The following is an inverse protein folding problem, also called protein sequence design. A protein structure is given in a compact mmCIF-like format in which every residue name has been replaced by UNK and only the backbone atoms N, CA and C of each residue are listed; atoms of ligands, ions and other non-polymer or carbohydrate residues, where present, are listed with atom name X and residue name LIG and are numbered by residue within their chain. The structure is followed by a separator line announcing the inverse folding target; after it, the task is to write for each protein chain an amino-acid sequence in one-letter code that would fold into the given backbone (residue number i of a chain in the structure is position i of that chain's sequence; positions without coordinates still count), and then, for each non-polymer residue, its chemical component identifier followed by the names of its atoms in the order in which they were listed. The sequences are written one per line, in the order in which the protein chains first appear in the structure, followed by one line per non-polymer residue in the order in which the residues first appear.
data_IF_199367091797
#
_entry.id   IF_199367091797
#
_cell.length_a   1.000
_cell.length_b   1.000
_cell.length_c   1.000
_cell.angle_alpha   90.00
_cell.angle_beta   90.00
_cell.angle_gamma   90.00
#
_symmetry.space_group_name_H-M   'P 1'
#
loop_
_entity.id
_entity.type
_entity.pdbx_description
1 polymer ?
#
# COMPACT_ATOMS: atom_id res chain seq x y z
N UNK A 1 37.38 6.60 7.93
CA UNK A 1 36.51 6.05 6.87
C UNK A 1 37.21 7.21 5.83
N UNK A 2 37.62 6.53 4.95
CA UNK A 2 38.08 7.66 3.84
C UNK A 2 37.11 8.51 2.99
N UNK A 3 36.89 9.64 2.78
CA UNK A 3 35.71 10.60 2.51
C UNK A 3 35.65 10.10 0.72
N UNK A 4 37.06 9.16 -0.13
CA UNK A 4 36.25 8.93 -1.30
C UNK A 4 35.47 7.94 -1.33
N UNK A 5 35.97 6.43 -0.24
CA UNK A 5 34.15 5.87 -0.23
C UNK A 5 33.34 6.55 0.04
N UNK A 6 32.62 7.05 0.90
CA UNK A 6 31.71 7.85 1.28
C UNK A 6 31.16 8.53 -0.51
N UNK A 7 31.44 8.99 -0.87
CA UNK A 7 31.41 9.86 -2.26
C UNK A 7 30.80 8.80 -3.02
N UNK A 8 31.69 7.72 -3.49
CA UNK A 8 31.34 6.49 -3.69
C UNK A 8 29.97 6.20 -4.31
N UNK A 9 29.82 5.64 -3.22
CA UNK A 9 28.28 5.24 -2.50
C UNK A 9 27.23 6.09 -2.95
N UNK A 10 27.45 7.72 -2.23
CA UNK A 10 26.41 9.02 -2.62
C UNK A 10 26.08 8.85 -4.18
N UNK A 11 27.17 8.45 -5.13
CA UNK A 11 27.29 8.64 -6.38
C UNK A 11 25.92 7.67 -7.14
N UNK A 12 26.55 6.38 -6.25
CA UNK A 12 25.69 5.08 -7.00
C UNK A 12 23.82 5.09 -6.82
N UNK A 13 23.86 6.10 -5.38
CA UNK A 13 22.86 6.13 -4.63
C UNK A 13 21.89 7.78 -5.67
N UNK A 14 22.94 8.58 -6.20
CA UNK A 14 22.43 9.14 -7.13
C UNK A 14 22.16 8.82 -8.42
N UNK A 15 23.04 7.66 -8.91
CA UNK A 15 22.03 7.25 -10.36
C UNK A 15 21.04 6.49 -10.07
N UNK A 16 20.78 5.44 -9.07
CA UNK A 16 19.54 4.63 -9.14
C UNK A 16 18.59 5.43 -8.89
N UNK A 17 18.35 6.97 -7.90
CA UNK A 17 17.55 7.99 -8.21
C UNK A 17 17.17 8.53 -8.97
N UNK A 18 18.11 8.82 -10.11
CA UNK A 18 18.25 9.42 -11.00
C UNK A 18 17.00 8.41 -12.17
N UNK A 19 17.65 7.36 -12.47
CA UNK A 19 16.77 6.42 -12.91
C UNK A 19 15.80 6.23 -12.60
N UNK A 20 15.14 6.22 -11.18
CA UNK A 20 14.33 5.59 -10.49
C UNK A 20 12.81 7.23 -11.09
N UNK A 21 13.73 8.31 -10.83
CA UNK A 21 12.70 9.24 -11.49
C UNK A 21 12.67 9.37 -13.14
N UNK A 22 13.85 9.15 -13.39
CA UNK A 22 13.39 8.93 -15.37
C UNK A 22 12.55 8.00 -15.51
N UNK A 23 12.20 6.64 -14.77
CA UNK A 23 10.75 5.77 -14.61
C UNK A 23 9.84 6.22 -14.54
N UNK A 24 9.34 7.64 -13.74
CA UNK A 24 8.42 7.69 -13.27
C UNK A 24 7.66 9.13 -13.97
N UNK A 25 8.96 9.67 -14.66
CA UNK A 25 8.66 10.62 -15.57
C UNK A 25 7.47 10.64 -17.02
N UNK A 26 7.10 9.80 -17.24
CA UNK A 26 6.28 9.24 -18.52
C UNK A 26 4.61 9.68 -17.59
N UNK A 27 4.51 9.10 -16.78
CA UNK A 27 3.30 9.08 -15.83
C UNK A 27 2.83 10.41 -15.76
N UNK A 28 3.89 11.04 -15.31
CA UNK A 28 3.69 12.68 -14.74
C UNK A 28 3.31 13.56 -16.03
N UNK A 29 4.10 13.35 -16.91
CA UNK A 29 4.35 14.27 -18.03
C UNK A 29 3.09 13.98 -19.56
N UNK A 30 3.51 12.72 -19.28
CA UNK A 30 1.97 12.64 -20.98
C UNK A 30 0.35 12.47 -20.57
N UNK A 31 -0.07 12.28 -19.15
CA UNK A 31 -0.84 12.19 -18.80
C UNK A 31 -1.58 11.32 -19.68
N UNK A 32 -2.86 12.37 -20.26
CA UNK A 32 -3.44 11.69 -21.22
C UNK A 32 -3.16 11.02 -22.82
N UNK A 33 -1.81 11.32 -23.03
CA UNK A 33 -0.90 10.41 -24.00
C UNK A 33 -0.23 9.34 -23.49
N UNK A 34 -0.44 9.04 -21.91
CA UNK A 34 0.33 8.18 -21.08
C UNK A 34 -0.50 6.77 -21.88
N UNK A 35 0.48 5.59 -22.30
CA UNK A 35 0.33 4.48 -21.66
C UNK A 35 0.39 3.75 -20.84
N UNK A 36 -0.81 2.93 -20.30
CA UNK A 36 -0.85 2.12 -18.93
C UNK A 36 -1.04 0.76 -19.19
N UNK A 37 -0.19 0.44 -19.06
CA UNK A 37 -0.26 -1.25 -19.63
C UNK A 37 -0.47 -2.02 -18.09
N UNK A 38 -1.28 -1.97 -17.14
CA UNK A 38 -1.59 -2.58 -15.96
C UNK A 38 -3.34 -3.23 -16.20
N UNK A 39 -3.55 -4.73 -16.55
CA UNK A 39 -4.51 -4.74 -16.74
C UNK A 39 -5.67 -5.02 -15.94
N UNK A 40 -7.30 -4.91 -16.10
CA UNK A 40 -7.85 -4.17 -15.22
C UNK A 40 -7.86 -3.42 -14.38
N UNK A 41 -7.42 -2.27 -14.85
CA UNK A 41 -6.73 -0.83 -14.34
C UNK A 41 -7.51 -0.08 -14.84
N UNK A 42 -7.84 0.54 -16.08
CA UNK A 42 -8.25 1.62 -16.80
C UNK A 42 -9.60 1.15 -17.12
N UNK A 43 -9.90 -0.43 -17.68
CA UNK A 43 -11.43 -0.88 -17.80
C UNK A 43 -11.85 -1.17 -16.66
N UNK A 44 -11.61 -1.15 -15.36
CA UNK A 44 -12.00 -1.80 -14.46
C UNK A 44 -12.38 -1.04 -13.46
N UNK A 45 -11.03 -0.89 -12.37
CA UNK A 45 -10.96 -0.29 -11.22
C UNK A 45 -10.96 1.24 -11.14
N UNK A 46 -10.20 1.74 -11.91
CA UNK A 46 -10.12 3.29 -12.68
C UNK A 46 -11.28 3.74 -12.61
N UNK A 47 -12.29 3.52 -13.63
CA UNK A 47 -13.35 3.58 -13.77
C UNK A 47 -14.96 4.00 -12.73
N UNK A 48 -14.61 3.40 -11.46
CA UNK A 48 -15.37 3.16 -10.81
C UNK A 48 -15.06 4.01 -9.54
N UNK A 49 -13.61 4.31 -9.85
CA UNK A 49 -13.36 5.59 -8.94
C UNK A 49 -13.72 6.94 -9.40
N UNK A 50 -13.59 7.21 -10.97
CA UNK A 50 -13.67 8.25 -11.26
C UNK A 50 -15.31 8.52 -10.93
N UNK A 51 -16.31 7.31 -11.14
CA UNK A 51 -17.47 7.97 -11.41
C UNK A 51 -18.24 7.94 -10.05
N UNK A 52 -17.25 7.25 -8.83
CA UNK A 52 -17.90 7.84 -7.18
C UNK A 52 -17.28 9.08 -6.95
N UNK A 53 -16.38 9.97 -7.67
CA UNK A 53 -15.64 10.78 -7.38
C UNK A 53 -16.78 11.82 -7.91
N UNK A 54 -17.08 11.96 -9.39
CA UNK A 54 -17.76 12.49 -9.88
C UNK A 54 -19.34 12.37 -9.47
N UNK A 55 -20.33 11.52 -9.23
CA UNK A 55 -21.31 11.43 -8.30
C UNK A 55 -21.58 12.12 -6.97
N UNK A 56 -20.28 12.63 -6.42
CA UNK A 56 -19.96 12.66 -4.75
C UNK A 56 -20.31 11.79 -3.80
N UNK A 57 -20.30 10.54 -4.32
CA UNK A 57 -20.88 9.46 -3.36
C UNK A 57 -19.76 8.49 -2.45
N UNK A 58 -18.29 9.02 -2.56
CA UNK A 58 -17.19 8.68 -2.12
C UNK A 58 -17.69 7.75 -0.69
N UNK A 59 -18.56 9.09 0.61
CA UNK A 59 -18.72 9.01 1.73
C UNK A 59 -20.40 8.51 2.23
N UNK A 60 -21.41 8.55 0.82
CA UNK A 60 -22.53 8.29 0.61
C UNK A 60 -22.85 6.57 0.61
N UNK A 61 -22.86 5.89 1.43
CA UNK A 61 -22.53 4.41 1.57
C UNK A 61 -23.80 3.57 1.49
N UNK A 62 -25.34 4.23 1.69
CA UNK A 62 -26.57 4.17 1.19
C UNK A 62 -27.11 4.28 0.05
N UNK A 63 -26.02 4.99 -0.95
CA UNK A 63 -26.17 5.25 -2.44
C UNK A 63 -26.00 4.18 -3.16
N UNK A 64 -26.96 4.16 -3.93
CA UNK A 64 -27.26 3.03 -5.41
C UNK A 64 -26.11 3.86 -6.95
N UNK A 65 -25.38 3.13 -7.64
CA UNK A 65 -24.44 3.99 -8.58
C UNK A 65 -25.26 3.17 -10.03
N UNK A 66 -26.66 3.85 -10.20
CA UNK A 66 -27.31 3.21 -11.45
C UNK A 66 -26.28 3.46 -12.48
N UNK A 67 -25.72 4.21 -12.96
CA UNK A 67 -24.41 4.14 -14.01
C UNK A 67 -23.84 2.22 -13.86
N UNK A 68 -23.47 1.69 -12.87
CA UNK A 68 -22.98 0.32 -12.73
C UNK A 68 -24.03 -0.47 -12.76
N UNK A 69 -23.58 -1.52 -13.48
CA UNK A 69 -24.66 -2.70 -13.67
C UNK A 69 -26.13 -2.56 -13.34
N UNK A 70 -26.77 -1.82 -13.73
CA UNK A 70 -28.10 -1.45 -13.73
C UNK A 70 -28.44 -1.13 -11.53
N UNK A 71 -27.17 -0.95 -11.09
CA UNK A 71 -27.37 0.03 -10.09
C UNK A 71 -26.70 -1.02 -9.05
N UNK A 72 -25.47 -0.34 -8.74
CA UNK A 72 -24.01 -0.94 -8.08
C UNK A 72 -24.93 -0.33 -6.47
N UNK A 73 -24.77 -0.70 -5.28
CA UNK A 73 -24.55 -0.40 -3.65
C UNK A 73 -23.35 -0.16 -4.03
N UNK A 74 -23.23 1.34 -3.70
CA UNK A 74 -22.13 2.34 -2.70
C UNK A 74 -21.27 1.15 -2.07
N UNK A 75 -21.74 0.61 -0.84
CA UNK A 75 -21.41 -0.48 0.28
C UNK A 75 -20.08 -1.62 -0.56
N UNK A 76 -20.52 -2.14 -1.92
CA UNK A 76 -19.65 -2.91 -2.39
C UNK A 76 -18.05 -2.63 -2.93
N UNK A 77 -18.14 -1.01 -2.83
CA UNK A 77 -16.85 -0.55 -3.51
C UNK A 77 -15.92 -0.33 -2.05
N UNK A 78 -14.99 -0.05 -2.14
CA UNK A 78 -14.49 -0.06 -0.81
C UNK A 78 -14.43 1.43 -0.40
N UNK A 79 -14.11 1.41 0.79
CA UNK A 79 -14.05 2.66 1.76
C UNK A 79 -13.56 3.83 1.32
N UNK A 80 -14.64 5.22 1.60
CA UNK A 80 -14.00 6.47 1.34
C UNK A 80 -12.96 7.01 1.97
N UNK A 81 -12.68 6.39 3.23
CA UNK A 81 -11.33 6.70 4.42
C UNK A 81 -9.82 5.88 3.49
N UNK A 82 -10.17 5.23 2.67
CA UNK A 82 -8.66 5.01 1.83
C UNK A 82 -8.38 6.09 1.41
N UNK A 83 -6.86 6.27 1.78
CA UNK A 83 -6.21 7.61 0.97
C UNK A 83 -5.89 6.93 -0.61
N UNK A 84 -6.08 6.26 -1.16
CA UNK A 84 -5.77 6.10 -2.57
C UNK A 84 -7.40 6.64 -3.24
N UNK A 85 -8.16 6.51 -2.76
CA UNK A 85 -9.86 6.60 -3.06
C UNK A 85 -10.22 8.15 -2.72
N UNK A 86 -9.36 8.87 -1.37
CA UNK A 86 -9.60 10.13 -1.53
C UNK A 86 -8.66 11.19 -2.51
N UNK A 87 -7.61 10.77 -2.97
CA UNK A 87 -7.03 11.60 -3.67
C UNK A 87 -7.97 11.42 -5.06
N UNK A 88 -8.74 10.75 -5.63
CA UNK A 88 -9.89 11.38 -6.88
C UNK A 88 -10.69 11.84 -6.57
N UNK A 89 -11.04 12.55 -5.21
CA UNK A 89 -11.97 13.21 -5.06
C UNK A 89 -11.57 14.55 -4.79
N UNK A 90 -10.15 15.01 -4.60
CA UNK A 90 -9.76 16.03 -4.97
C UNK A 90 -8.58 16.94 -6.09
N UNK A 91 -8.37 15.89 -6.08
CA UNK A 91 -7.74 16.35 -8.09
C UNK A 91 -8.67 14.97 -9.20
N UNK A 92 -8.42 16.15 -10.56
CA UNK A 92 -8.81 15.25 -11.63
C UNK A 92 -7.80 14.06 -12.00
N UNK A 93 -8.73 13.05 -12.41
CA UNK A 93 -8.59 11.50 -12.77
C UNK A 93 -7.15 10.71 -12.86
N UNK A 94 -6.63 10.94 -13.70
CA UNK A 94 -5.33 11.13 -13.98
C UNK A 94 -4.22 11.65 -13.20
N UNK A 95 -4.50 13.01 -12.71
CA UNK A 95 -3.59 13.29 -11.75
C UNK A 95 -3.77 12.69 -10.21
N UNK A 96 -5.17 12.37 -10.21
CA UNK A 96 -4.94 11.88 -9.29
C UNK A 96 -4.01 10.07 -9.30
N UNK A 97 -4.39 9.25 -9.77
CA UNK A 97 -3.62 8.59 -10.57
C UNK A 97 -2.06 9.07 -10.50
N UNK A 98 -1.64 9.73 -11.36
CA UNK A 98 -0.23 9.92 -11.73
C UNK A 98 0.28 10.37 -9.97
N UNK A 99 -0.07 10.75 -9.17
CA UNK A 99 0.34 11.03 -7.40
C UNK A 99 0.21 9.76 -6.73
N UNK A 100 -0.85 9.19 -6.95
CA UNK A 100 -1.12 7.54 -6.81
C UNK A 100 0.13 6.77 -7.11
N UNK A 101 0.52 6.65 -8.19
CA UNK A 101 1.41 5.88 -9.17
C UNK A 101 2.85 6.53 -8.49
N UNK A 102 3.20 7.40 -8.44
CA UNK A 102 4.58 8.25 -8.01
C UNK A 102 4.70 7.42 -6.14
N UNK A 103 3.47 8.31 -5.67
CA UNK A 103 3.62 7.80 -4.12
C UNK A 103 3.70 6.64 -3.94
N UNK A 104 3.01 5.52 -4.78
CA UNK A 104 2.71 3.82 -4.51
C UNK A 104 4.96 3.35 -4.48
N UNK A 105 5.17 3.61 -5.74
CA UNK A 105 6.55 3.19 -6.18
C UNK A 105 7.56 4.18 -5.52
N UNK A 106 7.62 5.12 -5.13
CA UNK A 106 8.37 6.25 -3.91
C UNK A 106 8.71 5.28 -2.64
N UNK A 107 7.15 4.94 -2.19
CA UNK A 107 7.20 4.18 -1.02
C UNK A 107 8.21 2.66 -0.92
N UNK A 108 7.82 1.90 -2.24
CA UNK A 108 8.33 0.52 -2.63
C UNK A 108 9.91 1.34 -2.37
N UNK A 109 10.58 1.79 -3.51
CA UNK A 109 11.73 2.30 -3.35
C UNK A 109 12.61 2.34 -1.76
N UNK A 110 12.27 3.67 -1.49
CA UNK A 110 12.18 3.69 0.25
C UNK A 110 12.79 2.47 0.74
N UNK A 111 11.01 2.34 1.55
CA UNK A 111 10.74 0.85 1.88
C UNK A 111 11.39 -0.26 1.82
N UNK A 112 11.64 -0.76 0.46
CA UNK A 112 12.98 -2.24 0.15
C UNK A 112 14.11 -1.22 0.69
N UNK A 113 14.63 0.10 0.38
CA UNK A 113 16.08 0.40 0.67
C UNK A 113 16.40 0.42 2.21
N UNK A 114 15.07 0.79 2.80
CA UNK A 114 15.49 1.10 4.01
C UNK A 114 15.78 -0.22 5.01
N UNK A 115 14.40 -0.92 4.71
CA UNK A 115 14.45 -2.58 4.95
C UNK A 115 15.80 -3.26 5.04
N UNK A 116 16.71 -3.21 3.44
CA UNK A 116 17.67 -4.12 3.30
C UNK A 116 18.70 -3.19 4.28
N UNK A 117 19.00 -1.78 3.98
CA UNK A 117 20.26 -1.16 4.48
C UNK A 117 20.48 -1.58 6.05
N UNK A 118 19.05 -1.47 6.60
CA UNK A 118 19.13 -1.41 8.40
C UNK A 118 19.05 -3.03 8.97
N UNK A 119 18.27 -4.05 8.11
CA UNK A 119 18.28 -5.28 8.61
C UNK A 119 19.18 -6.29 7.75
N UNK A 120 19.73 -6.32 6.56
CA UNK A 120 19.42 -7.33 5.85
C UNK A 120 21.14 -6.90 5.02
N UNK A 121 21.65 -5.84 4.50
CA UNK A 121 22.83 -5.54 3.94
C UNK A 121 23.47 -4.53 4.25
N UNK A 122 24.01 -4.88 5.90
CA UNK A 122 24.74 -3.59 6.51
C UNK A 122 26.01 -3.60 6.27
N UNK A 123 26.36 -4.27 5.78
CA UNK A 123 28.02 -3.77 5.19
C UNK A 123 28.14 -2.71 3.88
N UNK A 124 28.83 -1.58 3.97
CA UNK A 124 28.96 -0.43 3.56
C UNK A 124 29.15 -1.38 1.56
N UNK A 125 30.00 -2.27 1.31
CA UNK A 125 30.28 -2.97 0.21
C UNK A 125 29.06 -3.48 -0.39
N UNK A 126 27.81 -3.93 -0.01
CA UNK A 126 26.32 -3.95 -0.07
C UNK A 126 25.63 -3.00 -0.85
N UNK A 127 26.02 -1.72 -0.34
CA UNK A 127 25.41 -0.45 -0.88
C UNK A 127 24.83 -0.66 -1.78
N UNK A 128 25.47 -0.97 -3.10
CA UNK A 128 24.85 -0.93 -4.65
C UNK A 128 23.84 -2.23 -4.62
N UNK A 129 23.84 -3.08 -3.89
CA UNK A 129 23.33 -3.89 -4.18
C UNK A 129 21.77 -3.43 -3.41
N UNK A 130 21.78 -3.43 -2.03
CA UNK A 130 20.60 -2.74 -1.52
C UNK A 130 20.18 -1.34 -2.18
N UNK A 131 20.28 -0.77 -2.89
CA UNK A 131 19.63 0.34 -3.59
C UNK A 131 19.57 -0.40 -5.05
N UNK A 132 20.51 -1.20 -5.35
CA UNK A 132 19.95 -1.46 -6.88
C UNK A 132 18.45 -2.80 -6.59
N UNK A 133 18.22 -3.26 -5.95
CA UNK A 133 17.57 -4.16 -5.52
C UNK A 133 16.24 -3.27 -5.16
N UNK A 134 16.01 -2.42 -4.37
CA UNK A 134 15.14 -1.34 -3.75
C UNK A 134 14.98 -0.33 -5.35
N UNK A 135 15.41 -0.14 -6.02
CA UNK A 135 14.89 0.46 -7.47
C UNK A 135 14.25 -0.89 -8.26
N UNK A 136 14.86 -1.95 -8.37
CA UNK A 136 14.00 -2.96 -9.52
C UNK A 136 12.86 -3.78 -8.25
N UNK A 137 12.51 -3.39 -7.43
CA UNK A 137 11.51 -3.31 -6.03
C UNK A 137 10.52 -2.67 -6.88
N UNK A 138 10.98 -1.02 -7.11
CA UNK A 138 10.18 -0.32 -7.47
C UNK A 138 9.53 -0.16 -8.35
N UNK A 139 9.96 -0.73 -9.78
CA UNK A 139 9.36 -0.68 -11.00
C UNK A 139 8.68 -1.85 -11.18
N UNK A 140 8.57 -2.53 -10.71
CA UNK A 140 7.65 -3.96 -10.74
C UNK A 140 6.05 -2.98 -10.77
N UNK A 141 5.11 -3.91 -11.63
CA UNK A 141 4.47 -3.41 -12.19
C UNK A 141 3.14 -3.41 -10.88
N UNK A 142 3.13 -2.57 -10.07
CA UNK A 142 1.97 -2.94 -8.81
C UNK A 142 1.07 -2.22 -9.38
N UNK A 143 -0.03 -2.57 -9.07
CA UNK A 143 -1.83 -2.17 -9.53
C UNK A 143 -1.94 -0.43 -8.54
N UNK A 144 -2.20 0.20 -9.27
CA UNK A 144 -2.11 1.81 -8.37
C UNK A 144 -3.66 1.39 -7.59
N UNK A 145 -4.76 0.82 -8.35
CA UNK A 145 -5.79 0.68 -7.22
C UNK A 145 -5.74 -0.03 -5.97
N UNK A 146 -4.86 -0.66 -5.99
CA UNK A 146 -4.80 -0.74 -4.15
C UNK A 146 -3.87 -0.53 -3.28
N UNK A 147 -3.05 0.49 -3.97
CA UNK A 147 -2.22 1.43 -2.89
C UNK A 147 -1.27 0.63 -2.82
N UNK A 148 -1.06 1.22 -1.53
CA UNK A 148 0.55 0.08 -0.80
C UNK A 148 0.29 -1.12 -0.59
N UNK A 149 -0.75 -1.79 -1.09
CA UNK A 149 -0.52 -3.16 -0.68
C UNK A 149 0.37 -4.09 -1.03
N UNK A 150 0.90 -4.03 -2.21
CA UNK A 150 2.30 -5.08 -2.24
C UNK A 150 3.27 -4.21 -2.21
N UNK A 151 3.18 -3.07 -2.48
CA UNK A 151 4.71 -2.36 -2.86
C UNK A 151 5.25 -1.67 -1.47
N UNK A 152 3.87 -1.75 -0.16
CA UNK A 152 4.12 -0.93 1.26
C UNK A 152 4.64 -2.49 1.78
N UNK A 153 4.86 -3.37 1.23
CA UNK A 153 5.51 -4.76 2.17
C UNK A 153 6.94 -4.58 2.79
N UNK A 154 7.93 -4.11 2.28
CA UNK A 154 9.00 -4.12 2.98
C UNK A 154 9.10 -3.27 4.18
N UNK A 155 8.28 -2.27 3.83
CA UNK A 155 8.35 -0.86 5.36
C UNK A 155 6.89 -1.65 6.06
N UNK A 156 5.91 -1.70 6.18
CA UNK A 156 5.68 -3.05 6.56
C UNK A 156 6.14 -3.89 8.17
N UNK A 157 7.39 -4.47 6.84
CA UNK A 157 8.09 -5.67 7.20
C UNK A 157 9.33 -4.81 8.39
N UNK A 158 9.75 -3.93 7.66
CA UNK A 158 10.62 -2.63 8.41
C UNK A 158 10.15 -2.18 9.38
N UNK A 159 8.37 -1.83 9.58
CA UNK A 159 8.18 -1.58 11.38
C UNK A 159 7.86 -2.62 11.96
N UNK A 160 7.12 -4.01 11.72
CA UNK A 160 7.30 -5.24 12.31
C UNK A 160 8.17 -5.47 13.46
N UNK A 161 9.92 -5.66 12.01
CA UNK A 161 10.67 -5.95 12.67
C UNK A 161 11.57 -4.86 13.66
N UNK A 162 11.41 -3.70 13.71
CA UNK A 162 11.69 -2.75 14.43
C UNK A 162 10.56 -2.67 16.09
N UNK A 163 9.04 -3.26 15.74
CA UNK A 163 8.53 -3.57 16.81
C UNK A 163 8.46 -4.67 17.99
N UNK A 164 9.46 -5.76 17.21
CA UNK A 164 9.84 -7.04 17.61
C UNK A 164 11.11 -6.49 18.65
N UNK A 165 12.27 -5.65 18.34
CA UNK A 165 13.49 -5.24 18.51
C UNK A 165 12.86 -4.31 19.47
N UNK A 166 12.01 -3.64 19.88
CA UNK A 166 11.65 -2.17 20.14
C UNK A 166 12.47 -1.26 19.82
N UNK A 167 12.56 -0.99 18.36
CA UNK A 167 13.25 0.14 18.35
C UNK A 167 12.08 1.15 17.24
N UNK A 168 12.12 2.59 17.39
CA UNK A 168 11.61 3.46 16.90
C UNK A 168 10.66 3.08 17.19
N UNK A 169 9.60 2.76 17.90
CA UNK A 169 8.16 2.42 18.48
C UNK A 169 7.22 3.45 17.09
N UNK A 170 7.17 4.78 17.78
CA UNK A 170 6.53 5.66 17.36
C UNK A 170 6.36 5.70 15.64
N UNK A 171 7.71 5.85 15.07
CA UNK A 171 7.75 5.60 13.73
C UNK A 171 7.08 4.44 13.06
N UNK A 172 7.00 3.08 13.56
CA UNK A 172 6.54 1.65 13.36
C UNK A 172 5.54 2.16 13.53
N UNK A 173 4.54 2.34 14.30
CA UNK A 173 3.16 2.53 14.61
C UNK A 173 2.58 3.26 13.84
N UNK A 174 3.15 4.67 13.44
CA UNK A 174 2.59 5.70 12.14
C UNK A 174 2.97 5.01 10.95
N UNK A 175 3.59 4.01 10.68
CA UNK A 175 3.88 3.77 9.60
C UNK A 175 2.79 2.19 8.96
N UNK A 176 2.71 1.62 10.32
CA UNK A 176 1.47 0.42 10.09
C UNK A 176 0.22 1.32 9.97
N UNK A 177 0.30 2.25 10.49
CA UNK A 177 -1.46 2.91 10.58
C UNK A 177 -1.57 3.68 8.94
N UNK A 178 -0.33 4.37 8.26
CA UNK A 178 -0.58 5.11 7.45
C UNK A 178 -0.48 3.52 6.05
N UNK A 179 0.14 2.00 6.55
CA UNK A 179 -0.14 1.20 6.04
C UNK A 179 -2.14 1.03 5.44
N UNK A 180 -1.99 0.84 6.72
CA UNK A 180 -3.18 0.38 6.53
C UNK A 180 -4.63 1.31 5.82
N UNK A 181 -3.98 2.87 6.37
CA UNK A 181 -5.09 3.33 5.51
C UNK A 181 -5.18 3.50 4.10
N UNK A 182 -3.91 3.06 3.08
CA UNK A 182 -3.57 3.72 2.18
C UNK A 182 -3.40 1.44 1.48
N UNK A 183 -3.77 0.83 1.89
CA UNK A 183 -3.40 -0.67 1.11
C UNK A 183 -5.45 -1.31 1.34
N UNK A 184 -5.42 -1.94 0.44
CA UNK A 184 -6.86 -2.67 -0.01
C UNK A 184 -6.57 -4.00 0.93
N UNK A 185 -7.63 -4.26 1.78
CA UNK A 185 -7.50 -5.19 2.64
C UNK A 185 -7.95 -6.74 1.77
N UNK A 186 -8.61 -6.36 1.08
CA UNK A 186 -9.23 -7.64 -0.17
C UNK A 186 -7.81 -8.04 -0.57
N UNK A 187 -7.24 -7.22 -1.16
CA UNK A 187 -5.40 -8.06 -1.74
C UNK A 187 -4.69 -8.45 -0.92
N UNK A 188 -4.77 -7.74 0.12
CA UNK A 188 -3.55 -8.50 1.13
C UNK A 188 -3.59 -8.23 2.56
N UNK A 189 -4.78 -7.46 2.85
CA UNK A 189 -5.17 -7.34 4.49
C UNK A 189 -4.88 -8.21 5.23
N UNK A 190 -5.95 -9.09 4.76
CA UNK A 190 -6.25 -10.78 5.24
C UNK A 190 -5.05 -11.28 5.54
N UNK A 191 -4.54 -11.13 4.41
CA UNK A 191 -3.37 -12.37 4.68
C UNK A 191 -2.24 -11.44 5.54
N UNK A 192 -1.69 -10.40 4.83
CA UNK A 192 -0.73 -9.78 6.08
C UNK A 192 -1.10 -10.01 7.91
N UNK A 193 -2.68 -9.84 7.92
CA UNK A 193 -3.10 -9.62 9.23
C UNK A 193 -2.96 -11.16 10.02
N UNK A 194 -2.99 -12.28 9.11
CA UNK A 194 -2.84 -13.67 9.52
C UNK A 194 -1.61 -14.02 9.95
N UNK A 195 -0.66 -13.81 8.51
CA UNK A 195 0.69 -14.27 8.81
C UNK A 195 1.00 -13.20 10.08
N UNK A 196 0.84 -11.97 10.83
CA UNK A 196 1.50 -11.60 11.60
C UNK A 196 1.30 -11.78 13.14
N UNK A 197 -0.05 -12.61 12.64
CA UNK A 197 -0.92 -13.30 13.96
C UNK A 197 0.06 -14.31 14.27
N UNK A 198 -0.05 -15.34 13.21
CA UNK A 198 0.63 -16.44 13.16
C UNK A 198 2.26 -16.53 13.59
N UNK A 199 3.01 -15.50 12.91
CA UNK A 199 4.38 -15.22 13.41
C UNK A 199 4.06 -14.99 15.27
N UNK A 200 3.14 -13.64 15.69
CA UNK A 200 3.01 -13.53 16.55
C UNK A 200 2.91 -14.65 17.51
N UNK A 201 2.08 -15.76 17.85
CA UNK A 201 1.60 -16.97 18.05
C UNK A 201 2.96 -18.11 17.99
N UNK A 202 3.51 -17.92 16.82
CA UNK A 202 4.76 -18.90 16.85
C UNK A 202 5.89 -18.56 18.24
N UNK A 203 6.15 -17.39 18.08
CA UNK A 203 6.87 -16.68 18.51
C UNK A 203 6.39 -16.58 20.67
N UNK A 204 5.61 -16.24 21.01
CA UNK A 204 4.77 -17.15 21.59
C UNK A 204 5.04 -18.21 22.39
N UNK A 205 5.18 -19.15 21.73
CA UNK A 205 5.13 -20.36 21.83
C UNK A 205 6.75 -21.34 21.63
N UNK A 206 7.25 -20.19 21.27
CA UNK A 206 9.02 -20.22 21.07
C UNK A 206 9.97 -19.40 22.06
N UNK A 207 9.60 -18.56 22.25
CA UNK A 207 10.58 -17.43 23.21
C UNK A 207 9.57 -17.57 24.74
N UNK A 208 8.11 -18.00 24.76
CA UNK A 208 7.59 -18.13 25.96
C UNK A 208 7.48 -16.20 26.32
N UNK A 209 7.69 -15.31 25.08
CA UNK A 209 7.02 -13.77 25.78
C UNK A 209 6.26 -13.61 24.88
N UNK A 210 5.38 -12.31 25.67
CA UNK A 210 3.90 -11.84 24.67
C UNK A 210 4.51 -11.25 23.49
N UNK A 211 6.08 -10.85 23.60
CA UNK A 211 6.58 -9.59 22.30
C UNK A 211 5.02 -8.58 21.98
N UNK A 212 4.88 -7.83 22.87
CA UNK A 212 3.29 -7.00 23.32
C UNK A 212 3.21 -6.02 21.95
N UNK A 213 4.26 -5.72 21.39
CA UNK A 213 4.48 -4.27 20.79
C UNK A 213 4.19 -4.72 19.11
N UNK A 214 4.87 -6.31 18.71
CA UNK A 214 4.23 -7.30 17.60
C UNK A 214 2.92 -7.74 17.67
N UNK A 215 2.06 -7.74 18.83
CA UNK A 215 0.14 -8.02 19.04
C UNK A 215 0.01 -6.68 18.55
N UNK A 216 0.40 -5.15 19.27
CA UNK A 216 -0.10 -4.27 19.60
C UNK A 216 -0.50 -3.67 17.82
N UNK A 217 0.73 -3.95 17.20
CA UNK A 217 1.08 -3.59 15.49
C UNK A 217 0.28 -4.53 14.62
N UNK A 218 -0.12 -5.66 15.25
CA UNK A 218 -0.91 -6.52 13.97
C UNK A 218 -2.61 -5.88 14.61
N UNK A 219 -3.08 -5.69 15.97
CA UNK A 219 -4.31 -5.51 16.33
C UNK A 219 -4.25 -3.71 15.67
N UNK A 220 -3.44 -2.84 15.31
CA UNK A 220 -3.60 -1.53 15.44
C UNK A 220 -3.81 -1.73 13.49
N UNK A 221 -3.70 -2.21 13.29
CA UNK A 221 -3.27 -2.61 11.45
C UNK A 221 -5.15 -3.11 11.06
N UNK A 222 -4.82 -4.40 12.25
CA UNK A 222 -6.59 -4.85 11.91
C UNK A 222 -7.88 -3.90 12.02
N UNK A 223 -7.61 -2.94 13.27
CA UNK A 223 -8.50 -2.14 13.68
C UNK A 223 -8.48 -1.21 12.33
N UNK A 224 -7.30 -1.10 11.96
CA UNK A 224 -7.39 0.60 11.14
C UNK A 224 -8.02 -0.16 9.87
N UNK A 225 -7.66 -1.62 8.99
CA UNK A 225 -8.46 -2.25 8.40
C UNK A 225 -9.90 -2.18 8.28
N UNK A 226 -10.61 -2.47 9.51
CA UNK A 226 -11.85 -2.70 9.64
C UNK A 226 -12.65 -1.47 10.11
N UNK A 227 -11.70 -0.09 10.21
CA UNK A 227 -12.44 1.22 10.25
C UNK A 227 -12.53 1.48 8.84
N UNK A 228 -11.69 1.29 7.82
CA UNK A 228 -11.38 1.67 5.94
C UNK A 228 -12.59 0.78 5.26
N UNK A 229 -12.50 -0.37 5.80
CA UNK A 229 -13.80 -1.29 5.44
C UNK A 229 -15.02 -1.91 6.09
N UNK A 230 -15.31 -0.53 7.06
CA UNK A 230 -16.05 -1.53 7.79
C UNK A 230 -17.67 -1.85 7.01
N UNK A 231 -17.87 -0.82 5.82
CA UNK A 231 -19.41 -1.19 5.36
C UNK A 231 -19.09 -1.78 4.56
N UNK A 232 -17.97 -2.62 3.32
CA UNK A 232 -17.76 -3.90 2.96
C UNK A 232 -17.92 -5.26 3.66
N UNK A 233 -17.47 -4.86 4.92
CA UNK A 233 -17.48 -6.37 5.97
C UNK A 233 -19.28 -6.38 6.19
N UNK A 234 -19.44 -5.10 6.80
CA UNK A 234 -20.77 -5.20 6.76
C UNK A 234 -21.58 -5.51 6.23
N UNK A 235 -21.81 -5.01 4.91
CA UNK A 235 -22.69 -5.70 3.77
C UNK A 235 -22.30 -7.15 3.30
N UNK A 236 -21.22 -7.61 3.54
CA UNK A 236 -20.51 -8.93 3.16
C UNK A 236 -21.48 -10.30 4.20
N UNK A 237 -20.91 -9.46 5.00
CA UNK A 237 -21.13 -10.95 6.32
C UNK A 237 -22.70 -10.41 7.35
N UNK A 238 -23.34 -9.20 7.30
CA UNK A 238 -24.54 -8.74 8.09
C UNK A 238 -25.49 -8.51 7.92
N UNK A 239 -25.50 -8.42 5.89
CA UNK A 239 -26.72 -7.95 5.61
C UNK A 239 -27.40 -9.11 5.16
N UNK A 240 -28.15 -9.68 5.58
CA UNK A 240 -29.15 -10.81 5.06
C UNK A 240 -29.80 -10.61 3.54
N UNK A 241 -29.98 -9.18 3.13
CA UNK A 241 -31.13 -9.06 2.20
C UNK A 241 -29.68 -8.83 0.82
N UNK A 242 -28.34 -9.08 0.76
CA UNK A 242 -27.02 -8.57 -0.03
C UNK A 242 -27.05 -10.21 -0.97
N UNK A 243 -27.42 -9.92 -1.93
CA UNK A 243 -27.54 -11.67 -2.73
C UNK A 243 -25.94 -11.34 -3.25
N UNK A 244 -24.84 -12.24 -3.18
CA UNK A 244 -24.08 -12.17 -3.59
C UNK A 244 -24.11 -12.70 -5.36
N UNK A 245 -23.42 -12.20 -6.11
CA UNK A 245 -23.89 -12.05 -7.68
C UNK A 245 -22.83 -14.03 -7.82
N UNK A 246 -21.97 -14.55 -6.69
CA UNK A 246 -21.72 -16.13 -7.12
C UNK A 246 -22.71 -17.13 -6.74
N UNK A 247 -24.07 -16.67 -6.22
CA UNK A 247 -25.00 -17.52 -5.68
C UNK A 247 -25.97 -18.05 -6.78
N UNK A 248 -25.92 -17.20 -8.11
CA UNK A 248 -26.15 -18.13 -9.98
C UNK A 248 -25.32 -19.04 -9.94
#
# INVERSE_FOLDING_TARGET
MSKAITRHYSLITLLFVFLFVLYLLPVVLLQEDAYIFILDNLDGEFSWRVALAEYGMLFDYDANIDAIMNGLPRSMLPGGANLTWSLFYFFKPLTAYSINYVAIHTVAFVGMFVLLKRYFLREEKLHWVAVGTAFCFAILPFHPMFGLATAGLPLVLFAFINLYYRKHLVISYALILLFGLYSALVLIGALIVGILFAAWLFLLFKSRQWHVHLLLGGVLLLLTYLLVEHHFIYTFFLDDAFISHRSE
#
